data_IF_545702493621
#
_entry.id   IF_545702493621
#
_cell.length_a   1.000
_cell.length_b   1.000
_cell.length_c   1.000
_cell.angle_alpha   90.00
_cell.angle_beta   90.00
_cell.angle_gamma   90.00
#
_symmetry.space_group_name_H-M   'P 1'
#
loop_
_entity.id
_entity.type
_entity.pdbx_description
1 polymer ?
#
# COMPACT_ATOMS: atom_id res chain seq x y z
N UNK A 1 -2.19 6.36 -0.46
CA UNK A 1 -2.17 7.79 -0.64
C UNK A 1 -2.12 8.42 0.54
N UNK A 2 -2.84 8.57 1.44
CA UNK A 2 -2.78 9.63 2.52
C UNK A 2 -1.71 9.34 2.99
N UNK A 3 -0.74 8.77 3.44
CA UNK A 3 0.50 8.82 4.33
C UNK A 3 1.51 9.17 2.95
N UNK A 4 1.33 9.22 1.63
CA UNK A 4 2.25 9.81 0.56
C UNK A 4 2.40 11.38 0.47
N UNK A 5 0.74 11.68 0.93
CA UNK A 5 0.38 13.47 0.70
C UNK A 5 1.35 13.96 1.98
N UNK A 6 1.59 13.40 3.12
CA UNK A 6 2.59 13.64 3.93
C UNK A 6 4.00 14.25 3.54
N UNK A 7 4.33 13.99 2.23
CA UNK A 7 5.91 14.11 2.29
C UNK A 7 5.70 15.03 1.26
N UNK A 8 6.85 16.18 1.67
CA UNK A 8 7.12 17.59 1.08
C UNK A 8 6.81 17.71 -0.99
N UNK A 9 6.63 18.97 -1.10
CA UNK A 9 6.02 18.53 -2.72
C UNK A 9 4.92 17.31 -3.25
N UNK A 10 4.75 16.80 -2.38
CA UNK A 10 3.33 15.80 -2.87
C UNK A 10 2.11 16.67 -2.37
N UNK A 11 0.89 16.94 -3.38
CA UNK A 11 -0.53 16.98 -2.72
C UNK A 11 -1.35 16.37 -3.47
N UNK A 12 -2.43 16.08 -3.00
CA UNK A 12 -3.63 14.80 -3.02
C UNK A 12 -4.63 15.61 -3.43
N UNK A 13 -5.60 15.36 -4.35
CA UNK A 13 -6.85 15.93 -4.81
C UNK A 13 -7.40 14.27 -5.07
N UNK A 14 -9.06 14.76 -5.36
CA UNK A 14 -9.73 13.05 -5.51
C UNK A 14 -9.29 12.71 -6.87
N UNK A 15 -8.61 13.33 -7.83
CA UNK A 15 -8.24 12.88 -9.22
C UNK A 15 -6.51 12.28 -9.20
N UNK A 16 -6.08 12.32 -8.13
CA UNK A 16 -4.66 11.83 -8.02
C UNK A 16 -3.58 12.61 -7.02
N UNK A 17 -2.08 11.69 -7.12
CA UNK A 17 -1.55 12.26 -6.31
C UNK A 17 -0.47 13.48 -7.35
N UNK A 18 0.06 14.74 -7.22
CA UNK A 18 1.00 15.44 -7.87
C UNK A 18 1.93 15.96 -7.09
N UNK A 19 3.17 15.30 -8.20
CA UNK A 19 4.49 15.62 -7.40
C UNK A 19 5.13 16.73 -8.20
N UNK A 20 5.54 18.01 -6.93
CA UNK A 20 6.30 18.80 -7.64
C UNK A 20 5.17 19.95 -8.75
N UNK A 21 4.31 19.87 -8.37
CA UNK A 21 3.25 20.69 -9.70
C UNK A 21 3.23 19.80 -11.17
N UNK A 22 3.87 18.98 -11.37
CA UNK A 22 2.99 18.08 -12.56
C UNK A 22 1.98 16.78 -11.96
N UNK A 23 1.23 16.37 -13.36
CA UNK A 23 0.20 16.28 -13.52
C UNK A 23 -0.13 15.07 -12.46
N UNK A 24 -1.49 14.64 -12.27
CA UNK A 24 -2.04 13.14 -11.35
C UNK A 24 -1.86 11.93 -12.71
N UNK A 25 -1.72 11.45 -13.80
CA UNK A 25 -1.46 10.74 -14.48
C UNK A 25 0.43 10.61 -15.09
N UNK A 26 0.91 11.74 -14.62
CA UNK A 26 2.44 11.67 -15.43
C UNK A 26 3.27 11.14 -13.51
N UNK A 27 2.87 10.87 -12.46
CA UNK A 27 2.84 10.40 -11.24
C UNK A 27 3.10 8.58 -11.33
N UNK A 28 3.75 7.86 -11.62
CA UNK A 28 3.58 6.72 -11.37
C UNK A 28 3.90 5.79 -10.10
N UNK A 29 2.90 4.79 -10.11
CA UNK A 29 2.86 3.94 -8.87
C UNK A 29 3.45 2.50 -8.89
N UNK A 30 4.09 1.95 -8.30
CA UNK A 30 4.86 1.19 -8.30
C UNK A 30 4.95 0.25 -6.74
N UNK A 31 4.39 -1.02 -6.23
CA UNK A 31 3.81 -1.95 -5.73
C UNK A 31 4.98 -3.05 -5.79
N UNK A 32 6.15 -3.33 -4.83
CA UNK A 32 6.94 -4.24 -5.36
C UNK A 32 7.62 -4.62 -6.66
N UNK A 33 7.55 -3.50 -7.05
CA UNK A 33 8.54 -3.31 -8.21
C UNK A 33 7.55 -3.66 -9.78
N UNK A 34 6.10 -4.50 -9.36
CA UNK A 34 5.10 -4.05 -10.03
C UNK A 34 4.11 -2.72 -10.50
N UNK A 35 4.00 -1.92 -11.58
CA UNK A 35 3.34 -1.26 -12.05
C UNK A 35 1.59 -1.30 -11.00
N UNK A 36 1.23 -0.51 -10.20
CA UNK A 36 -0.19 -0.41 -9.96
C UNK A 36 -1.26 0.53 -10.18
N UNK A 37 -0.62 1.45 -11.75
CA UNK A 37 -1.36 2.17 -12.52
C UNK A 37 -2.60 2.02 -13.22
N UNK A 38 -3.23 2.58 -12.56
CA UNK A 38 -4.95 2.34 -12.89
C UNK A 38 -4.60 2.68 -14.49
N UNK A 39 -4.81 1.31 -15.46
CA UNK A 39 -4.99 1.46 -16.66
C UNK A 39 -5.94 2.64 -17.50
N UNK A 40 -7.06 2.19 -16.49
CA UNK A 40 -8.17 3.30 -17.36
C UNK A 40 -8.17 4.91 -17.45
N UNK A 41 -8.14 4.80 -15.66
CA UNK A 41 -7.85 6.96 -15.76
C UNK A 41 -6.44 7.28 -15.79
N UNK A 42 -5.19 6.18 -16.04
CA UNK A 42 -4.11 6.43 -15.59
C UNK A 42 -3.68 7.63 -14.58
N UNK A 43 -4.38 7.50 -13.88
CA UNK A 43 -4.14 8.35 -12.44
C UNK A 43 -4.37 7.71 -11.34
N UNK A 44 -3.94 7.54 -10.35
CA UNK A 44 -3.98 7.20 -8.78
C UNK A 44 -3.82 6.20 -8.37
N UNK A 45 -3.81 5.16 -7.17
CA UNK A 45 -3.21 4.38 -6.84
C UNK A 45 -4.30 2.87 -7.19
N UNK A 46 -4.48 2.30 -8.29
CA UNK A 46 -5.21 1.67 -8.85
C UNK A 46 -5.76 0.04 -7.36
N UNK A 47 -4.99 0.35 -6.79
CA UNK A 47 -5.11 -0.86 -5.41
C UNK A 47 -5.77 0.25 -4.13
N UNK A 48 -6.83 -0.13 -3.14
CA UNK A 48 -6.79 0.45 -1.79
C UNK A 48 -6.24 -0.43 -1.03
N UNK A 49 -5.10 -0.32 -0.73
CA UNK A 49 -3.70 -1.60 -0.02
C UNK A 49 -4.14 -0.41 1.92
N UNK A 50 -4.68 -1.09 2.96
CA UNK A 50 -4.57 -0.49 3.55
C UNK A 50 -3.24 -0.38 4.52
N UNK A 51 -2.99 0.64 5.25
CA UNK A 51 -1.62 1.13 5.53
C UNK A 51 -0.93 -0.08 6.40
N UNK A 52 -1.70 -0.78 6.91
CA UNK A 52 -0.62 -1.92 7.60
C UNK A 52 -0.43 -2.65 6.74
N UNK A 53 -0.55 -3.38 5.09
CA UNK A 53 0.23 -4.19 4.32
C UNK A 53 1.08 -3.31 3.56
N UNK A 54 1.71 -2.55 3.54
CA UNK A 54 3.23 -1.57 3.55
C UNK A 54 4.08 -1.59 4.88
N UNK A 55 5.54 -2.45 4.25
CA UNK A 55 6.62 -2.23 4.83
C UNK A 55 7.87 -0.74 4.77
N UNK A 56 7.24 -0.26 3.61
CA UNK A 56 7.83 1.33 3.18
C UNK A 56 7.38 1.51 2.15
N UNK A 57 7.09 3.38 1.98
CA UNK A 57 6.90 4.13 1.09
C UNK A 57 8.00 4.79 1.10
N UNK A 58 8.23 4.96 -0.46
CA UNK A 58 9.47 6.21 -1.07
C UNK A 58 8.46 6.87 -2.24
N UNK A 59 8.90 8.40 -2.40
CA UNK A 59 8.73 9.12 -3.08
C UNK A 59 9.67 9.34 -3.90
N UNK A 60 10.18 9.14 -5.02
CA UNK A 60 11.04 9.74 -5.73
C UNK A 60 10.55 10.73 -6.75
N UNK A 61 11.27 12.12 -6.33
CA UNK A 61 10.29 13.28 -6.72
C UNK A 61 11.48 13.91 -8.27
N UNK A 62 12.46 12.89 -8.62
CA UNK A 62 13.28 13.53 -10.06
C UNK A 62 14.26 12.76 -9.65
N UNK A 63 15.32 12.99 -10.95
CA UNK A 63 16.16 11.55 -11.36
C UNK A 63 15.51 9.78 -11.24
N UNK A 64 14.12 9.89 -11.75
CA UNK A 64 13.75 8.83 -12.20
C UNK A 64 13.90 7.81 -13.45
N UNK A 65 14.51 6.47 -13.18
CA UNK A 65 15.43 5.40 -13.86
C UNK A 65 14.06 5.09 -14.49
N UNK A 66 14.87 4.64 -15.85
CA UNK A 66 13.94 4.08 -16.86
C UNK A 66 13.04 3.07 -16.99
N UNK A 67 13.64 2.35 -16.02
CA UNK A 67 12.40 0.89 -15.40
C UNK A 67 11.26 1.40 -14.79
N UNK A 68 11.12 2.64 -14.53
CA UNK A 68 9.16 2.63 -14.67
C UNK A 68 8.63 3.22 -15.41
N UNK A 69 9.13 3.74 -16.98
CA UNK A 69 8.60 3.87 -17.92
C UNK A 69 8.07 5.57 -18.17
N UNK A 70 6.63 5.27 -18.34
CA UNK A 70 6.28 6.63 -19.00
C UNK A 70 5.45 7.83 -17.18
N UNK A 71 6.53 7.71 -17.12
CA UNK A 71 6.30 8.66 -15.62
C UNK A 71 7.33 10.01 -15.71
N UNK A 72 6.98 11.23 -15.14
CA UNK A 72 7.99 12.59 -15.28
C UNK A 72 7.67 13.38 -14.81
N UNK A 73 6.65 13.26 -13.57
CA UNK A 73 6.77 13.74 -12.56
C UNK A 73 7.32 13.28 -10.85
N UNK A 74 7.00 12.35 -10.63
CA UNK A 74 7.84 11.60 -10.08
C UNK A 74 7.38 10.24 -10.18
N UNK A 75 7.79 8.97 -8.94
CA UNK A 75 7.34 7.57 -8.69
C UNK A 75 7.02 7.44 -7.06
N UNK A 76 5.78 7.07 -7.06
CA UNK A 76 5.57 6.22 -5.49
C UNK A 76 5.78 4.98 -5.80
N UNK A 77 6.69 4.59 -4.75
CA UNK A 77 6.99 3.28 -4.88
C UNK A 77 6.61 2.83 -3.33
N UNK A 78 6.07 1.45 -3.23
CA UNK A 78 5.31 0.92 -2.12
C UNK A 78 5.84 -0.56 -2.07
N UNK A 79 6.66 -0.31 -1.15
CA UNK A 79 7.00 -1.96 -0.61
C UNK A 79 6.07 -2.60 0.18
N UNK A 80 5.47 -4.16 -0.37
CA UNK A 80 4.50 -4.33 0.86
C UNK A 80 5.49 -5.33 1.68
N UNK A 81 4.71 -5.46 2.65
CA UNK A 81 5.45 -6.21 4.23
C UNK A 81 5.36 -7.69 3.69
N UNK A 82 6.54 -8.39 3.78
CA UNK A 82 6.88 -10.04 3.53
C UNK A 82 6.61 -10.51 4.89
N UNK A 83 5.78 -11.85 4.90
CA UNK A 83 5.94 -12.77 6.17
C UNK A 83 7.39 -13.12 6.35
N UNK A 84 8.15 -13.16 7.49
CA UNK A 84 9.04 -13.81 8.08
C UNK A 84 8.74 -15.19 7.83
N UNK A 85 10.01 -15.81 8.64
CA UNK A 85 10.11 -17.28 8.69
C UNK A 85 9.11 -17.78 10.14
N UNK A 86 8.65 -16.93 10.31
CA UNK A 86 7.54 -17.20 11.60
C UNK A 86 5.86 -17.10 11.17
N UNK A 87 5.12 -17.63 11.20
CA UNK A 87 3.91 -16.69 11.36
C UNK A 87 3.36 -15.69 12.74
N UNK A 88 3.11 -14.73 11.84
CA UNK A 88 2.61 -13.40 13.02
C UNK A 88 1.58 -13.07 11.97
N UNK A 89 0.69 -12.48 13.30
CA UNK A 89 -0.74 -11.86 12.79
C UNK A 89 -1.02 -10.55 13.75
N UNK A 90 -1.90 -9.59 13.35
CA UNK A 90 -2.01 -8.35 14.21
C UNK A 90 -3.80 -8.59 13.90
N UNK A 91 -4.16 -7.94 14.81
CA UNK A 91 -5.86 -7.37 15.15
C UNK A 91 -5.90 -6.28 15.57
N UNK A 92 -6.39 -5.45 15.04
CA UNK A 92 -7.11 -3.43 15.62
C UNK A 92 -8.22 -3.90 15.49
N UNK A 93 -8.71 -3.00 16.94
CA UNK A 93 -10.04 -2.47 17.15
C UNK A 93 -10.16 -0.73 16.92
N UNK A 94 -10.38 0.10 16.35
CA UNK A 94 -10.50 1.36 16.24
C UNK A 94 -12.00 1.58 16.62
N UNK A 95 -12.05 2.44 17.87
CA UNK A 95 -13.66 2.94 17.94
C UNK A 95 -13.52 4.37 18.45
N UNK A 96 -14.72 4.97 18.01
CA UNK A 96 -14.93 6.72 18.72
C UNK A 96 -15.23 6.68 20.08
N UNK A 97 -16.24 5.81 20.25
CA UNK A 97 -17.40 5.78 21.24
C UNK A 97 -17.48 4.90 22.11
N UNK A 98 -16.28 5.57 23.37
CA UNK A 98 -16.26 4.28 24.27
C UNK A 98 -17.30 4.49 25.53
N UNK A 99 -18.50 3.63 25.21
CA UNK A 99 -19.36 3.87 25.95
C UNK A 99 -20.20 5.19 26.71
N UNK A 100 -20.03 6.13 25.96
CA UNK A 100 -20.26 7.36 26.09
C UNK A 100 -21.91 7.75 25.46
N UNK A 101 -23.23 7.48 25.84
CA UNK A 101 -24.09 7.33 25.09
C UNK A 101 -24.90 9.10 25.24
N UNK A 102 -23.88 9.66 25.35
CA UNK A 102 -24.58 11.34 25.27
C UNK A 102 -24.87 11.83 24.05
N UNK A 103 -25.45 11.97 23.53
CA UNK A 103 -26.45 12.40 22.18
C UNK A 103 -25.54 13.84 21.89
N UNK A 104 -25.63 14.91 22.63
CA UNK A 104 -24.92 15.63 23.32
C UNK A 104 -23.72 16.51 22.35
N UNK A 105 -22.80 15.05 22.23
CA UNK A 105 -21.34 15.38 21.90
C UNK A 105 -21.40 15.25 20.31
N UNK A 106 -21.04 16.39 19.65
CA UNK A 106 -21.24 16.40 17.95
C UNK A 106 -19.80 15.66 17.46
N UNK A 107 -18.98 15.31 18.66
CA UNK A 107 -17.73 14.56 17.98
C UNK A 107 -16.93 13.43 17.85
N UNK A 108 -18.52 12.68 17.91
CA UNK A 108 -18.65 11.33 17.58
C UNK A 108 -19.44 11.14 16.37
N UNK A 109 -18.17 10.13 15.82
CA UNK A 109 -18.65 10.04 13.83
C UNK A 109 -19.51 8.90 14.00
N UNK A 110 -19.41 7.96 15.09
CA UNK A 110 -19.62 6.33 15.12
C UNK A 110 -18.76 5.72 14.05
N UNK A 111 -17.48 5.97 13.98
CA UNK A 111 -16.65 4.86 13.30
C UNK A 111 -15.41 3.72 13.82
N UNK A 112 -16.31 2.51 13.45
CA UNK A 112 -15.88 1.24 13.92
C UNK A 112 -14.72 0.75 12.80
N UNK A 113 -13.05 0.72 13.25
CA UNK A 113 -12.67 0.40 12.03
C UNK A 113 -11.84 -0.85 12.57
N UNK A 114 -12.17 -1.93 11.98
CA UNK A 114 -11.67 -3.72 12.20
C UNK A 114 -10.33 -3.81 11.07
N UNK A 115 -9.26 -4.07 11.77
CA UNK A 115 -8.12 -4.20 10.92
C UNK A 115 -7.42 -5.74 11.71
N UNK A 116 -6.84 -6.72 10.39
CA UNK A 116 -6.61 -7.91 10.33
C UNK A 116 -5.30 -7.98 9.35
N UNK A 117 -4.44 -8.81 9.95
CA UNK A 117 -3.18 -8.85 9.24
C UNK A 117 -2.50 -10.06 9.61
N UNK A 118 -2.23 -10.95 8.27
CA UNK A 118 -1.39 -12.14 8.77
C UNK A 118 -0.24 -12.47 7.64
N UNK A 119 0.85 -13.13 8.10
CA UNK A 119 2.06 -12.88 7.73
C UNK A 119 2.77 -14.48 7.78
N UNK A 120 3.92 -14.98 6.88
CA UNK A 120 4.53 -15.97 7.46
C UNK A 120 4.95 -17.00 6.35
N UNK A 121 5.68 -18.06 6.57
CA UNK A 121 6.95 -18.75 5.81
C UNK A 121 5.19 -18.80 4.41
N UNK A 122 6.14 -18.95 3.11
CA UNK A 122 5.07 -18.81 2.04
C UNK A 122 4.20 -20.48 1.91
N UNK A 123 3.34 -21.13 2.50
CA UNK A 123 2.48 -22.49 2.10
C UNK A 123 2.85 -22.26 0.66
N UNK A 124 2.35 -21.84 -0.19
CA UNK A 124 2.38 -22.09 -1.54
C UNK A 124 3.46 -22.71 -1.93
N UNK A 125 4.84 -21.87 -1.97
CA UNK A 125 5.93 -22.70 -2.55
C UNK A 125 6.80 -23.40 -1.64
N UNK A 126 6.74 -23.60 -0.60
CA UNK A 126 7.22 -24.24 0.49
C UNK A 126 6.81 -26.32 0.16
N UNK A 127 4.99 -25.32 0.23
CA UNK A 127 4.60 -27.16 0.44
C UNK A 127 3.70 -27.83 -0.72
N UNK A 128 3.54 -26.67 -1.70
CA UNK A 128 2.58 -27.26 -2.59
C UNK A 128 3.52 -27.19 -3.86
N UNK A 129 4.10 -26.50 -4.58
CA UNK A 129 4.68 -26.18 -5.67
C UNK A 129 5.43 -27.52 -5.47
N UNK A 130 6.56 -27.94 -4.65
CA UNK A 130 7.45 -29.23 -4.33
C UNK A 130 6.38 -30.44 -4.75
N UNK A 131 4.89 -30.35 -4.09
CA UNK A 131 4.22 -31.44 -4.42
C UNK A 131 3.51 -32.02 -5.86
N UNK A 132 4.07 -30.50 -6.91
CA UNK A 132 3.58 -30.63 -8.28
C UNK A 132 4.85 -31.05 -8.82
N UNK A 133 6.34 -31.37 -8.88
CA UNK A 133 7.35 -31.33 -9.04
C UNK A 133 7.95 -29.71 -9.29
N UNK A 134 7.84 -28.98 -8.81
CA UNK A 134 8.21 -28.17 -9.55
C UNK A 134 9.50 -27.08 -8.01
N UNK A 135 10.66 -27.34 -7.91
CA UNK A 135 11.06 -27.13 -7.32
C UNK A 135 11.65 -25.52 -7.21
N UNK A 136 11.46 -24.61 -6.83
CA UNK A 136 12.06 -23.02 -6.84
C UNK A 136 13.30 -23.03 -6.06
N UNK A 137 14.43 -22.47 -6.34
CA UNK A 137 15.57 -22.17 -5.62
C UNK A 137 14.91 -20.96 -5.11
N UNK A 138 15.37 -20.69 -3.43
CA UNK A 138 14.54 -19.83 -2.56
C UNK A 138 13.47 -20.30 -1.58
N UNK A 139 13.65 -19.34 -0.38
CA UNK A 139 12.47 -19.02 0.32
C UNK A 139 11.38 -17.88 -0.45
N UNK A 140 10.22 -17.94 -0.55
CA UNK A 140 8.92 -16.96 -0.65
C UNK A 140 8.16 -17.02 0.40
N UNK A 141 8.37 -16.15 1.24
CA UNK A 141 7.36 -15.43 2.06
C UNK A 141 6.65 -15.24 1.99
N UNK A 142 5.16 -14.42 2.37
CA UNK A 142 4.23 -13.88 2.21
C UNK A 142 3.67 -13.00 3.79
#
# INVERSE_FOLDING_TARGET
EDAVSLQSGVIKDPTGLYIKGGRAYETGYVVDGVSAQDPLAGTGFGLDLGANSFSNIEVITGGVGAEYGDVTSGVVSVKTRNGGDTYEGSFSHKRDNFGSNVMDNQANYFQDIYEFSIGGPGVLAEKILPKLGLDIPGKISF
#
